data_IF_935388626855
#
_entry.id   IF_935388626855
#
_cell.length_a   1.000
_cell.length_b   1.000
_cell.length_c   1.000
_cell.angle_alpha   90.00
_cell.angle_beta   90.00
_cell.angle_gamma   90.00
#
_symmetry.space_group_name_H-M   'P 1'
#
loop_
_entity.id
_entity.type
_entity.pdbx_description
1 polymer ?
#
# COMPACT_ATOMS: atom_id res chain seq x y z
N UNK A 1 6.11 1.76 -7.97
CA UNK A 1 6.63 0.03 -8.46
C UNK A 1 5.27 -0.02 -9.62
N UNK A 2 3.45 0.15 -9.42
CA UNK A 2 2.89 -0.62 -10.22
C UNK A 2 2.88 0.53 -11.14
N UNK A 3 2.25 1.61 -10.92
CA UNK A 3 2.34 2.92 -11.70
C UNK A 3 3.40 2.75 -12.49
N UNK A 4 4.55 3.29 -12.07
CA UNK A 4 5.47 2.92 -12.79
C UNK A 4 6.10 1.54 -14.08
N UNK A 5 5.04 0.55 -13.71
CA UNK A 5 5.63 -0.94 -14.16
C UNK A 5 4.42 -0.88 -15.35
N UNK A 6 3.29 -0.43 -15.51
CA UNK A 6 2.36 0.00 -15.84
C UNK A 6 1.57 1.11 -16.54
N UNK A 7 1.94 1.91 -16.37
CA UNK A 7 1.65 3.65 -16.61
C UNK A 7 2.10 3.28 -18.26
N UNK A 8 1.63 3.66 -19.35
CA UNK A 8 2.29 4.46 -20.62
C UNK A 8 2.16 5.83 -20.76
N UNK A 9 3.35 6.25 -21.04
CA UNK A 9 3.76 7.66 -21.19
C UNK A 9 2.43 8.64 -21.91
N UNK A 10 2.20 7.76 -22.67
CA UNK A 10 0.69 8.65 -23.75
C UNK A 10 -0.46 8.73 -23.05
N UNK A 11 -1.00 7.80 -22.04
CA UNK A 11 -2.41 8.36 -21.45
C UNK A 11 -1.97 8.94 -20.17
N UNK A 12 -1.10 9.41 -19.58
CA UNK A 12 -1.01 10.17 -18.11
C UNK A 12 -1.51 11.67 -18.69
N UNK A 13 -1.60 12.41 -19.81
CA UNK A 13 -1.41 13.61 -20.07
C UNK A 13 -2.69 14.01 -20.57
N UNK A 14 -3.88 13.39 -20.72
CA UNK A 14 -5.45 13.58 -21.50
C UNK A 14 -6.47 13.14 -21.18
N UNK A 15 -7.23 13.73 -19.98
CA UNK A 15 -8.90 13.85 -20.16
C UNK A 15 -9.04 13.26 -18.65
N UNK A 16 -9.12 14.63 -17.87
CA UNK A 16 -10.45 14.76 -17.25
C UNK A 16 -10.41 15.92 -16.01
N UNK A 17 -10.38 17.46 -16.91
CA UNK A 17 -10.56 18.32 -16.05
C UNK A 17 -11.79 17.89 -15.01
N UNK A 18 -11.65 17.99 -13.73
CA UNK A 18 -13.00 18.05 -12.78
C UNK A 18 -12.32 18.72 -11.71
N UNK A 19 -11.98 20.49 -11.32
CA UNK A 19 -12.40 21.08 -10.39
C UNK A 19 -12.10 20.89 -9.03
N UNK A 20 -10.73 21.31 -8.49
CA UNK A 20 -9.86 21.06 -7.44
C UNK A 20 -9.59 20.64 -6.44
N UNK A 21 -8.68 19.94 -6.58
CA UNK A 21 -7.47 19.17 -5.11
C UNK A 21 -6.40 18.70 -5.76
N UNK A 22 -5.35 19.60 -5.02
CA UNK A 22 -4.07 19.02 -5.10
C UNK A 22 -3.27 18.47 -5.51
N UNK A 23 -1.87 17.42 -5.66
CA UNK A 23 -1.68 16.58 -6.33
C UNK A 23 -2.81 15.14 -6.40
N UNK A 24 -2.85 14.44 -7.20
CA UNK A 24 -3.73 13.40 -7.49
C UNK A 24 -2.88 12.76 -6.11
N UNK A 25 -3.16 11.55 -5.38
CA UNK A 25 -2.53 10.99 -4.61
C UNK A 25 -2.60 9.33 -5.51
N UNK A 26 -1.33 8.67 -4.76
CA UNK A 26 -1.32 7.57 -5.43
C UNK A 26 -2.42 6.54 -5.86
N UNK A 27 -3.61 6.75 -4.81
CA UNK A 27 -5.08 5.86 -4.73
C UNK A 27 -5.43 6.22 -5.71
N UNK A 28 -5.85 7.39 -6.20
CA UNK A 28 -6.61 8.21 -6.86
C UNK A 28 -6.53 7.58 -8.34
N UNK A 29 -4.74 7.07 -8.81
CA UNK A 29 -4.30 6.64 -9.79
C UNK A 29 -4.30 5.68 -10.54
N UNK A 30 -4.04 4.78 -9.12
CA UNK A 30 -3.54 3.13 -9.15
C UNK A 30 -5.09 2.30 -9.96
N UNK A 31 -6.24 2.81 -10.05
CA UNK A 31 -7.42 1.91 -10.36
C UNK A 31 -7.76 2.27 -12.09
N UNK A 32 -7.27 3.22 -12.27
CA UNK A 32 -6.82 3.55 -14.09
C UNK A 32 -5.49 2.77 -14.71
N UNK A 33 -4.63 2.30 -13.83
CA UNK A 33 -3.76 1.61 -14.57
C UNK A 33 -3.46 -0.02 -14.20
N UNK A 34 -3.87 -0.02 -12.97
CA UNK A 34 -4.26 -1.59 -12.33
C UNK A 34 -5.65 -1.64 -11.69
N UNK A 35 -6.84 -1.71 -12.67
CA UNK A 35 -7.98 -2.24 -11.73
C UNK A 35 -8.77 -3.30 -11.22
N UNK A 36 -7.82 -4.56 -11.09
CA UNK A 36 -7.67 -5.27 -10.13
C UNK A 36 -7.04 -4.93 -8.69
N UNK A 37 -6.61 -3.37 -8.62
CA UNK A 37 -6.13 -3.18 -7.21
C UNK A 37 -7.35 -1.86 -6.95
N UNK A 38 -8.23 -1.72 -7.59
CA UNK A 38 -9.29 -0.88 -6.82
C UNK A 38 -9.49 -0.89 -5.91
N UNK A 39 -9.92 -1.87 -5.70
CA UNK A 39 -10.46 -2.34 -4.31
C UNK A 39 -9.22 -1.99 -3.30
N UNK A 40 -8.20 -2.52 -3.51
CA UNK A 40 -7.14 -2.37 -2.51
C UNK A 40 -6.83 -0.47 -2.60
N UNK A 41 -6.92 0.04 -3.76
CA UNK A 41 -6.83 1.70 -3.41
C UNK A 41 -7.99 2.02 -3.11
N UNK A 42 -9.18 1.80 -2.62
CA UNK A 42 -10.24 2.27 -2.20
C UNK A 42 -9.96 2.08 -0.86
N UNK A 43 -9.49 1.14 -0.16
CA UNK A 43 -9.55 0.52 1.25
C UNK A 43 -8.07 1.63 1.65
N UNK A 44 -6.73 1.72 1.13
CA UNK A 44 -6.05 2.44 1.48
C UNK A 44 -6.19 3.92 1.72
N UNK A 45 -6.72 4.55 0.29
CA UNK A 45 -7.38 5.91 0.47
C UNK A 45 -8.13 6.30 1.30
N UNK A 46 -9.06 5.61 1.96
CA UNK A 46 -10.21 5.79 3.04
C UNK A 46 -9.15 5.56 4.79
N UNK A 47 -8.11 5.39 4.85
CA UNK A 47 -7.50 4.75 5.77
C UNK A 47 -6.52 6.15 5.80
N UNK A 48 -5.86 6.43 4.81
CA UNK A 48 -4.80 7.93 4.74
C UNK A 48 -4.85 8.90 5.63
N UNK A 49 -6.45 9.12 6.04
CA UNK A 49 -6.43 10.52 7.54
C UNK A 49 -6.21 9.84 8.53
N UNK A 50 -6.70 8.35 9.03
CA UNK A 50 -5.90 7.74 10.11
C UNK A 50 -4.62 7.40 10.05
N UNK A 51 -4.34 7.16 9.00
CA UNK A 51 -2.73 6.97 9.18
C UNK A 51 -2.07 8.50 9.46
N UNK A 52 -2.12 9.70 8.70
CA UNK A 52 -2.34 10.74 9.13
C UNK A 52 -1.75 11.27 10.36
N UNK A 53 -2.62 11.32 10.61
CA UNK A 53 -3.16 11.55 12.07
C UNK A 53 -2.21 11.03 13.18
N UNK A 54 -2.47 9.52 13.11
CA UNK A 54 -0.92 8.65 13.66
C UNK A 54 0.18 9.25 13.48
N UNK A 55 0.53 9.50 12.43
CA UNK A 55 2.15 10.24 12.31
C UNK A 55 2.55 11.97 12.46
N UNK A 56 1.03 12.39 12.98
CA UNK A 56 0.95 13.75 13.50
C UNK A 56 1.32 13.90 14.69
N UNK A 57 1.30 11.97 15.56
CA UNK A 57 1.20 12.02 17.35
C UNK A 57 -0.38 12.10 17.73
N UNK A 58 -0.91 12.00 17.06
CA UNK A 58 -2.52 12.23 17.82
C UNK A 58 -3.14 11.07 18.13
N UNK A 59 -2.91 11.75 19.95
CA UNK A 59 -3.15 10.05 20.82
C UNK A 59 -4.19 9.76 20.59
N UNK A 60 -4.68 8.32 20.33
CA UNK A 60 -5.82 7.97 19.69
C UNK A 60 -6.39 7.83 18.51
N UNK A 61 -5.68 8.39 17.51
CA UNK A 61 -5.74 8.22 15.97
C UNK A 61 -6.19 7.04 15.85
N UNK A 62 -5.17 5.95 16.08
CA UNK A 62 -5.51 4.75 15.83
C UNK A 62 -5.32 3.63 16.99
N UNK A 63 -6.10 3.07 17.04
CA UNK A 63 -5.80 1.57 17.87
C UNK A 63 -4.93 0.65 18.21
N UNK A 64 -3.97 0.20 18.41
CA UNK A 64 -3.24 -0.87 18.50
C UNK A 64 -4.15 -2.05 17.17
N UNK A 65 -4.83 -2.62 17.83
CA UNK A 65 -5.78 -3.85 16.84
C UNK A 65 -5.93 -3.01 15.42
N UNK A 66 -6.13 -1.81 15.26
CA UNK A 66 -6.68 -1.18 13.80
C UNK A 66 -5.25 -1.21 13.35
N UNK A 67 -4.22 -0.97 14.02
CA UNK A 67 -3.07 -0.90 13.01
C UNK A 67 -2.61 -2.22 12.71
N UNK A 68 -2.18 -3.47 13.55
CA UNK A 68 -2.50 -4.72 13.16
C UNK A 68 -3.09 -4.80 11.86
N UNK A 69 -4.39 -4.55 11.73
CA UNK A 69 -5.07 -5.46 10.83
C UNK A 69 -4.67 -4.50 9.71
N UNK A 70 -4.55 -3.04 9.90
CA UNK A 70 -3.61 -2.52 8.67
C UNK A 70 -2.26 -2.85 7.65
N UNK A 71 -1.89 -3.44 8.82
CA UNK A 71 -0.52 -3.93 8.38
C UNK A 71 -0.80 -5.56 8.16
N UNK A 72 -1.79 -6.55 8.39
CA UNK A 72 -1.95 -7.56 7.41
C UNK A 72 -2.83 -7.57 6.37
N UNK A 73 -3.57 -5.84 6.24
CA UNK A 73 -3.77 -5.53 4.72
C UNK A 73 -2.88 -5.34 3.79
N UNK A 74 -2.35 -4.54 4.19
CA UNK A 74 -0.36 -3.75 3.67
C UNK A 74 0.08 -4.89 2.94
N UNK A 75 0.52 -6.30 4.25
CA UNK A 75 1.22 -7.35 3.42
C UNK A 75 0.42 -7.94 2.36
N UNK A 76 -0.91 -8.73 2.62
CA UNK A 76 -1.93 -9.28 1.32
C UNK A 76 -1.41 -8.01 0.14
N UNK A 77 -1.92 -6.82 0.13
CA UNK A 77 -1.88 -6.18 -0.81
C UNK A 77 -0.35 -6.13 -1.56
N UNK A 78 1.09 -6.31 -0.65
CA UNK A 78 2.44 -6.56 -0.98
C UNK A 78 2.26 -7.66 -1.73
N UNK A 79 2.05 -8.82 -1.23
CA UNK A 79 2.04 -10.09 -1.81
C UNK A 79 1.39 -10.37 -3.25
N UNK A 80 -0.02 -9.81 -3.19
CA UNK A 80 -0.66 -9.46 -4.44
C UNK A 80 0.34 -8.51 -5.89
N UNK A 81 0.99 -7.22 -5.42
CA UNK A 81 1.98 -6.36 -6.22
C UNK A 81 3.07 -7.40 -6.42
N UNK A 82 3.86 -7.83 -5.70
CA UNK A 82 4.81 -9.23 -6.30
C UNK A 82 4.49 -9.82 -7.13
N UNK A 83 3.37 -10.65 -6.78
CA UNK A 83 2.80 -11.91 -7.65
C UNK A 83 2.92 -11.36 -9.03
N UNK A 84 1.70 -9.77 -9.05
CA UNK A 84 1.76 -9.26 -10.54
C UNK A 84 3.11 -8.76 -11.47
N UNK A 85 4.10 -8.52 -10.33
CA UNK A 85 5.20 -7.41 -10.87
C UNK A 85 6.58 -9.06 -11.72
N UNK A 86 5.54 -10.24 -10.97
CA UNK A 86 6.77 -11.60 -11.17
C UNK A 86 8.48 -11.39 -10.16
N UNK A 87 7.80 -10.36 -8.71
CA UNK A 87 8.76 -9.99 -7.86
C UNK A 87 8.83 -11.14 -6.63
N UNK A 88 9.91 -11.93 -5.82
CA UNK A 88 9.52 -12.55 -4.86
C UNK A 88 9.32 -11.28 -3.81
N UNK A 89 8.27 -12.22 -2.75
CA UNK A 89 7.80 -11.46 -1.99
C UNK A 89 9.01 -11.79 -0.43
N UNK A 90 9.04 -10.85 0.02
CA UNK A 90 9.72 -10.90 1.75
C UNK A 90 8.55 -10.67 2.46
N UNK A 91 8.17 -11.73 3.47
CA UNK A 91 7.60 -11.69 4.39
C UNK A 91 7.67 -10.53 5.93
N UNK A 92 7.16 -9.70 5.91
CA UNK A 92 7.65 -8.95 7.09
C UNK A 92 8.38 -9.39 8.19
N UNK A 93 9.32 -8.60 8.61
CA UNK A 93 10.70 -8.82 9.62
C UNK A 93 9.58 -9.25 11.40
N UNK A 94 8.58 -9.29 11.44
CA UNK A 94 7.97 -9.42 12.60
C UNK A 94 7.16 -10.84 13.00
N UNK A 95 7.54 -12.01 11.64
CA UNK A 95 7.74 -13.26 12.09
C UNK A 95 8.58 -13.50 13.20
N UNK A 96 8.56 -14.58 14.21
CA UNK A 96 9.00 -15.01 15.47
C UNK A 96 10.41 -15.34 15.15
N UNK A 97 11.33 -14.79 15.30
CA UNK A 97 12.58 -14.60 15.43
C UNK A 97 12.65 -16.29 16.06
N UNK A 98 12.92 -16.75 14.94
CA UNK A 98 13.20 -18.17 14.61
C UNK A 98 15.13 -17.89 15.10
N UNK A 99 15.62 -18.05 15.96
CA UNK A 99 16.71 -17.57 16.03
C UNK A 99 17.74 -19.06 15.92
N UNK A 100 18.17 -18.81 14.82
CA UNK A 100 19.31 -19.69 13.92
C UNK A 100 20.34 -19.95 14.92
N UNK A 101 20.05 -20.71 16.04
CA UNK A 101 21.30 -21.07 16.53
C UNK A 101 21.87 -21.89 16.08
N UNK A 102 23.52 -21.46 15.75
CA UNK A 102 24.45 -22.36 15.12
C UNK A 102 25.04 -22.90 16.05
N UNK A 103 24.83 -24.10 16.00
CA UNK A 103 26.12 -25.83 16.24
C UNK A 103 25.57 -25.91 17.16
N UNK A 104 25.05 -27.09 17.63
CA UNK A 104 26.31 -27.80 18.89
C UNK A 104 26.76 -28.92 17.81
N UNK A 105 28.30 -28.93 18.45
CA UNK A 105 29.03 -29.87 17.71
C UNK A 105 29.22 -31.31 19.06
#
# INVERSE_FOLDING_TARGET
AVLAAKARPAEAGRGRGRRGNGPRNVWELLPGVAPELAEWAAFFGANAGKRAAAQAGLPGAVTPREADDLLREADTFLGLVCVMLGLPYQEPLDGPVVAIVPGAA
#
